data_IF_123850098642
#
_entry.id   IF_123850098642
#
_cell.length_a   1.000
_cell.length_b   1.000
_cell.length_c   1.000
_cell.angle_alpha   90.00
_cell.angle_beta   90.00
_cell.angle_gamma   90.00
#
_symmetry.space_group_name_H-M   'P 1'
#
loop_
_entity.id
_entity.type
_entity.pdbx_description
1 polymer ?
#
# COMPACT_ATOMS: atom_id res chain seq x y z
N UNK A 1 -12.11 -52.61 -9.84
CA UNK A 1 -10.45 -52.30 -9.12
C UNK A 1 -10.77 -51.00 -7.83
N UNK A 2 -10.87 -51.30 -7.01
CA UNK A 2 -11.56 -50.27 -5.83
C UNK A 2 -9.76 -49.51 -5.23
N UNK A 3 -10.04 -48.42 -5.94
CA UNK A 3 -8.75 -47.50 -5.25
C UNK A 3 -8.48 -47.29 -3.97
N UNK A 4 -7.22 -47.87 -3.33
CA UNK A 4 -7.43 -47.40 -2.10
C UNK A 4 -8.01 -45.73 -1.46
N UNK A 5 -8.21 -45.79 -0.53
CA UNK A 5 -8.15 -44.86 0.70
C UNK A 5 -7.44 -44.53 1.23
N UNK A 6 -6.02 -44.37 0.81
CA UNK A 6 -4.89 -44.13 2.21
C UNK A 6 -5.03 -43.17 2.98
N UNK A 7 -5.77 -43.29 3.99
CA UNK A 7 -5.92 -43.22 5.21
C UNK A 7 -4.31 -42.58 5.92
N UNK A 8 -3.26 -42.34 5.66
CA UNK A 8 -2.14 -41.71 5.79
C UNK A 8 -1.64 -40.52 6.74
N UNK A 9 -1.71 -40.36 7.75
CA UNK A 9 -0.86 -39.72 8.04
C UNK A 9 -1.53 -38.09 8.00
N UNK A 10 -2.58 -37.77 9.32
CA UNK A 10 -2.56 -36.17 9.19
C UNK A 10 -1.49 -35.13 10.13
N UNK A 11 -0.74 -35.51 10.21
CA UNK A 11 0.20 -34.33 10.25
C UNK A 11 1.06 -33.90 8.92
N UNK A 12 1.01 -35.19 8.14
CA UNK A 12 2.13 -34.65 6.60
C UNK A 12 1.03 -33.95 5.37
N UNK A 13 0.16 -33.71 5.98
CA UNK A 13 -1.15 -33.72 4.62
C UNK A 13 -0.78 -31.83 4.64
N UNK A 14 -0.48 -31.41 5.13
CA UNK A 14 -0.94 -29.18 5.30
C UNK A 14 0.79 -29.33 5.71
N UNK A 15 1.63 -30.18 5.18
CA UNK A 15 3.69 -29.82 5.24
C UNK A 15 3.99 -28.73 4.76
N UNK A 16 4.58 -27.41 4.86
CA UNK A 16 4.81 -26.01 4.28
C UNK A 16 5.46 -26.14 2.68
N UNK A 17 5.01 -25.33 2.50
CA UNK A 17 5.59 -25.01 1.21
C UNK A 17 4.27 -26.11 0.06
N UNK A 18 3.56 -27.21 0.21
CA UNK A 18 2.96 -28.25 -0.74
C UNK A 18 2.07 -26.88 -1.41
N UNK A 19 1.53 -27.36 -2.42
CA UNK A 19 0.21 -26.68 -2.90
C UNK A 19 -1.05 -27.33 -3.07
N UNK A 20 -1.66 -27.10 -2.45
CA UNK A 20 -3.38 -28.14 -2.63
C UNK A 20 -4.38 -26.96 -2.89
N UNK A 21 -5.20 -27.94 -3.94
CA UNK A 21 -6.34 -27.66 -4.29
C UNK A 21 -7.38 -28.28 -3.32
N UNK A 22 -8.16 -26.90 -2.70
CA UNK A 22 -9.25 -27.65 -1.29
C UNK A 22 -10.43 -27.36 -1.75
N UNK A 23 -11.82 -28.20 -1.53
CA UNK A 23 -12.92 -27.35 -1.48
C UNK A 23 -13.42 -27.56 -0.04
N UNK A 24 -14.35 -26.55 0.20
CA UNK A 24 -14.89 -26.62 1.39
C UNK A 24 -16.44 -26.89 1.65
N UNK A 25 -16.61 -26.94 2.95
CA UNK A 25 -18.10 -28.14 3.08
C UNK A 25 -19.21 -26.39 2.43
N UNK A 26 -18.73 -25.28 2.33
CA UNK A 26 -19.44 -24.29 2.02
C UNK A 26 -19.97 -24.70 0.25
N UNK A 27 -18.98 -25.44 -0.89
CA UNK A 27 -18.90 -25.30 -1.84
C UNK A 27 -17.84 -24.91 -2.42
N UNK A 28 -17.05 -23.93 -1.79
CA UNK A 28 -16.15 -23.16 -2.37
C UNK A 28 -14.52 -23.70 -2.62
N UNK A 29 -14.11 -23.55 -4.04
CA UNK A 29 -12.48 -24.46 -4.18
C UNK A 29 -11.99 -23.03 -4.65
N UNK A 30 -10.89 -23.68 -4.02
CA UNK A 30 -9.99 -23.25 -4.37
C UNK A 30 -8.16 -23.44 -3.83
N UNK A 31 -7.28 -23.06 -5.13
CA UNK A 31 -5.68 -23.63 -4.82
C UNK A 31 -5.07 -22.37 -4.15
N UNK A 32 -3.84 -22.96 -3.16
CA UNK A 32 -3.22 -22.21 -2.05
C UNK A 32 -1.85 -23.06 -2.07
N UNK A 33 -1.16 -22.05 -1.55
CA UNK A 33 0.38 -22.90 -1.26
C UNK A 33 0.41 -22.86 0.44
N UNK A 34 0.61 -24.08 1.34
CA UNK A 34 0.69 -24.16 2.57
C UNK A 34 1.65 -23.17 3.04
N UNK A 35 1.31 -22.25 3.99
CA UNK A 35 2.49 -21.36 4.55
C UNK A 35 2.73 -21.91 6.00
N UNK A 36 1.80 -22.40 6.88
CA UNK A 36 1.81 -22.73 8.06
C UNK A 36 0.56 -23.67 8.32
N UNK A 37 0.48 -24.74 9.26
CA UNK A 37 -0.34 -24.74 9.78
C UNK A 37 -0.33 -25.23 11.31
N UNK A 38 -1.68 -24.49 11.98
CA UNK A 38 -1.28 -24.46 13.35
C UNK A 38 -2.54 -25.84 14.39
N UNK A 39 -1.84 -26.35 15.02
CA UNK A 39 -2.00 -27.16 15.29
C UNK A 39 -3.30 -27.17 16.76
N UNK A 40 -3.20 -26.38 17.33
CA UNK A 40 -3.87 -26.22 18.40
C UNK A 40 -5.31 -25.75 18.18
N UNK A 41 -5.27 -24.69 17.37
CA UNK A 41 -6.17 -24.10 16.92
C UNK A 41 -6.81 -24.48 15.72
N UNK A 42 -6.30 -25.57 14.63
CA UNK A 42 -6.63 -25.94 13.50
C UNK A 42 -6.74 -24.97 12.39
N UNK A 43 -5.81 -24.23 12.48
CA UNK A 43 -5.92 -23.33 11.34
C UNK A 43 -5.17 -23.10 10.16
N UNK A 44 -5.31 -23.25 8.95
CA UNK A 44 -4.48 -23.25 7.78
C UNK A 44 -4.19 -22.19 7.14
N UNK A 45 -2.87 -21.92 6.75
CA UNK A 45 -2.58 -20.96 5.89
C UNK A 45 -2.45 -20.85 5.04
N UNK A 46 -2.58 -20.31 4.18
CA UNK A 46 -2.57 -20.61 2.58
C UNK A 46 -2.03 -19.56 2.04
N UNK A 47 -1.40 -19.40 1.09
CA UNK A 47 -1.22 -18.30 0.03
C UNK A 47 -1.99 -18.31 -0.93
N UNK A 48 -3.04 -17.70 -1.63
CA UNK A 48 -3.88 -17.90 -2.66
C UNK A 48 -2.85 -17.17 -4.05
N UNK A 49 -2.93 -18.00 -5.43
CA UNK A 49 -2.53 -16.91 -6.12
C UNK A 49 -1.24 -17.83 -6.93
N UNK A 50 -1.11 -18.29 -7.87
CA UNK A 50 0.02 -18.89 -8.38
C UNK A 50 1.29 -17.68 -8.97
N UNK A 51 0.71 -16.38 -9.63
CA UNK A 51 1.67 -15.53 -10.31
C UNK A 51 2.05 -15.23 -8.93
N UNK A 52 3.58 -15.16 -9.39
CA UNK A 52 4.95 -13.61 -8.40
C UNK A 52 4.15 -12.83 -9.12
N UNK A 53 3.94 -11.69 -7.70
CA UNK A 53 3.57 -10.10 -7.85
C UNK A 53 3.68 -9.96 -6.59
N UNK A 54 3.75 -8.59 -5.99
CA UNK A 54 4.04 -8.32 -5.07
C UNK A 54 3.27 -8.56 -4.18
N UNK A 55 1.72 -8.31 -4.11
CA UNK A 55 0.58 -9.12 -3.74
C UNK A 55 0.45 -10.27 -3.72
N UNK A 56 0.42 -10.95 -2.46
CA UNK A 56 -0.11 -12.27 -2.04
C UNK A 56 -1.40 -12.32 -1.20
N UNK A 57 -2.19 -12.84 -1.56
CA UNK A 57 -3.58 -13.18 -0.80
C UNK A 57 -3.48 -14.05 0.31
N UNK A 58 -3.48 -13.46 2.09
CA UNK A 58 -3.16 -14.96 2.22
C UNK A 58 -4.84 -15.41 3.42
N UNK A 59 -5.18 -16.72 3.22
CA UNK A 59 -6.18 -17.25 3.61
C UNK A 59 -6.22 -17.56 5.06
N UNK A 60 -6.49 -17.68 5.69
CA UNK A 60 -6.86 -18.60 6.91
C UNK A 60 -8.29 -19.42 6.62
N UNK A 61 -7.86 -20.71 7.28
CA UNK A 61 -8.99 -21.48 6.83
C UNK A 61 -9.24 -22.75 8.15
N UNK A 62 -9.86 -22.65 9.11
CA UNK A 62 -10.34 -23.95 9.43
C UNK A 62 -10.60 -24.81 8.76
N UNK A 63 -9.18 -26.07 9.22
CA UNK A 63 -9.60 -27.37 8.78
C UNK A 63 -10.78 -27.91 8.38
N UNK A 64 -11.68 -27.89 9.98
CA UNK A 64 -13.31 -28.59 10.17
C UNK A 64 -13.86 -28.36 8.97
N UNK A 65 -13.53 -26.91 8.37
CA UNK A 65 -15.01 -26.60 6.96
C UNK A 65 -13.75 -27.19 5.64
N UNK A 66 -12.69 -27.65 5.96
CA UNK A 66 -12.69 -28.24 4.60
C UNK A 66 -13.08 -29.77 4.12
N UNK A 67 -14.05 -30.08 3.28
CA UNK A 67 -14.52 -31.18 2.83
C UNK A 67 -13.38 -32.31 1.87
N UNK A 68 -12.88 -31.86 0.98
CA UNK A 68 -11.79 -32.46 0.13
C UNK A 68 -10.60 -31.69 0.04
N UNK A 69 -9.77 -32.07 0.11
CA UNK A 69 -8.09 -31.18 -0.62
C UNK A 69 -7.48 -32.78 -1.16
N UNK A 70 -6.50 -32.08 -2.29
CA UNK A 70 -5.80 -32.45 -3.26
C UNK A 70 -4.29 -31.87 -2.97
N UNK A 71 -3.36 -32.75 -3.58
CA UNK A 71 -1.79 -32.44 -3.51
C UNK A 71 -1.66 -32.27 -4.81
N UNK A 72 -1.01 -30.90 -5.12
CA UNK A 72 -0.82 -30.67 -6.44
C UNK A 72 0.34 -30.11 -6.74
N UNK A 73 1.55 -30.14 -5.30
CA UNK A 73 2.83 -30.32 -5.85
C UNK A 73 3.62 -29.68 -4.63
N UNK A 74 4.54 -29.49 -4.76
CA UNK A 74 5.74 -28.66 -3.50
C UNK A 74 6.72 -27.70 -4.04
N UNK A 75 6.14 -26.22 -3.78
CA UNK A 75 7.37 -25.21 -4.09
C UNK A 75 7.72 -24.68 -2.83
N UNK A 76 8.67 -23.70 -3.07
CA UNK A 76 9.65 -23.00 -2.03
C UNK A 76 8.90 -22.91 -1.10
N UNK A 77 9.53 -22.64 0.38
CA UNK A 77 8.96 -21.95 1.33
C UNK A 77 8.71 -20.81 1.59
N UNK A 78 7.52 -20.28 1.27
CA UNK A 78 7.13 -18.91 1.29
C UNK A 78 8.09 -17.98 2.67
N UNK A 79 7.94 -18.59 3.37
CA UNK A 79 9.06 -17.78 4.80
C UNK A 79 10.67 -18.27 4.68
N UNK A 80 11.44 -18.73 3.95
CA UNK A 80 12.53 -18.92 3.56
C UNK A 80 13.13 -17.84 4.10
N UNK A 81 14.05 -17.85 5.37
CA UNK A 81 14.23 -16.58 6.19
C UNK A 81 15.48 -16.36 5.39
N UNK A 82 16.12 -17.43 4.33
CA UNK A 82 17.61 -17.55 3.31
C UNK A 82 17.07 -15.97 2.30
N UNK A 83 15.73 -16.24 2.01
CA UNK A 83 15.43 -15.67 0.75
C UNK A 83 14.61 -14.20 1.08
N UNK A 84 14.72 -13.67 2.35
CA UNK A 84 13.82 -12.69 2.86
C UNK A 84 15.35 -11.35 2.68
N UNK A 85 15.14 -11.19 1.73
CA UNK A 85 16.33 -9.97 1.25
C UNK A 85 15.53 -8.86 2.01
N UNK A 86 16.17 -7.86 2.62
CA UNK A 86 15.60 -6.24 2.98
C UNK A 86 16.72 -5.93 2.23
N UNK A 87 16.00 -4.88 1.28
CA UNK A 87 16.96 -4.17 0.96
C UNK A 87 17.06 -2.69 1.65
N UNK A 88 18.07 -2.45 2.37
CA UNK A 88 18.28 -1.88 3.26
C UNK A 88 18.64 -0.36 2.77
N UNK A 89 19.02 -0.41 0.83
CA UNK A 89 19.49 0.93 0.37
C UNK A 89 17.91 1.54 -0.02
N UNK A 90 16.79 0.85 -0.87
CA UNK A 90 15.78 0.93 -0.96
C UNK A 90 14.85 1.62 0.44
N UNK A 91 15.36 1.63 1.30
CA UNK A 91 14.37 2.05 2.76
C UNK A 91 14.95 3.24 2.84
N UNK A 92 16.33 3.37 2.80
CA UNK A 92 17.25 4.35 3.00
C UNK A 92 17.07 5.64 2.16
N UNK A 93 16.55 5.44 0.65
CA UNK A 93 16.28 6.11 -0.31
C UNK A 93 14.81 6.85 -0.20
N UNK A 94 14.04 5.86 0.69
CA UNK A 94 12.47 6.05 0.80
C UNK A 94 12.45 6.94 2.34
N UNK A 95 13.50 6.86 3.04
CA UNK A 95 13.55 7.57 3.99
C UNK A 95 14.10 8.71 3.79
N UNK A 96 15.49 8.98 3.37
CA UNK A 96 15.63 10.52 2.79
C UNK A 96 14.83 11.20 1.72
N UNK A 97 13.77 10.59 1.18
CA UNK A 97 12.61 11.59 0.08
C UNK A 97 11.59 11.76 1.20
N UNK A 98 11.66 10.94 2.24
CA UNK A 98 10.22 11.79 2.87
C UNK A 98 10.86 12.79 4.09
N UNK A 99 12.02 12.52 4.68
CA UNK A 99 12.74 13.91 4.97
C UNK A 99 12.61 15.08 4.21
N UNK A 100 13.02 15.51 3.19
CA UNK A 100 13.37 16.02 2.27
C UNK A 100 11.90 16.61 2.08
N UNK A 101 11.22 15.97 1.79
CA UNK A 101 9.92 16.49 1.27
C UNK A 101 9.22 17.37 2.91
N UNK A 102 8.96 16.67 3.46
CA UNK A 102 9.00 17.34 5.17
C UNK A 102 9.58 18.40 5.24
N UNK A 103 11.10 18.60 4.57
CA UNK A 103 11.86 19.89 4.95
C UNK A 103 11.29 20.56 4.13
N UNK A 104 10.68 20.65 2.53
CA UNK A 104 10.18 21.52 1.58
C UNK A 104 9.08 21.68 1.91
N UNK A 105 7.90 20.95 2.85
CA UNK A 105 7.12 21.62 3.72
C UNK A 105 6.93 22.14 4.62
N UNK A 106 7.59 22.14 5.77
CA UNK A 106 8.22 22.63 6.54
C UNK A 106 8.30 24.24 5.95
N UNK A 107 8.95 24.84 5.05
CA UNK A 107 10.12 25.46 4.51
C UNK A 107 9.02 26.85 3.81
N UNK A 108 7.51 25.54 3.59
CA UNK A 108 6.38 26.83 2.99
C UNK A 108 5.99 26.83 3.82
N UNK A 109 5.73 27.08 5.56
CA UNK A 109 4.85 27.34 6.16
C UNK A 109 5.46 28.90 6.49
N UNK A 110 3.82 29.65 6.35
CA UNK A 110 4.47 31.02 6.55
C UNK A 110 4.55 31.18 7.82
N UNK A 111 5.79 32.37 8.37
CA UNK A 111 5.91 32.48 9.68
C UNK A 111 4.57 33.36 9.67
N UNK A 112 3.92 32.63 11.19
CA UNK A 112 3.22 33.12 12.36
C UNK A 112 1.65 32.51 11.25
N UNK A 113 1.72 31.90 10.56
CA UNK A 113 0.31 31.61 10.09
C UNK A 113 -0.22 30.35 11.12
N UNK A 114 -1.34 30.15 10.98
CA UNK A 114 -2.49 29.56 11.83
C UNK A 114 -2.50 28.14 11.08
N UNK A 115 -2.55 26.73 11.51
CA UNK A 115 -2.69 25.43 10.89
C UNK A 115 -3.50 25.44 9.74
N UNK A 116 -5.06 25.85 10.50
CA UNK A 116 -6.11 26.00 9.68
C UNK A 116 -6.28 27.26 8.50
N UNK A 117 -5.33 28.22 8.36
CA UNK A 117 -5.23 29.04 7.19
C UNK A 117 -4.26 28.82 6.48
N UNK A 118 -3.24 27.76 6.85
CA UNK A 118 -1.91 27.11 5.74
C UNK A 118 -2.97 26.20 5.33
N UNK A 119 -3.76 25.18 5.97
CA UNK A 119 -4.36 24.46 5.11
C UNK A 119 -5.51 24.82 4.13
N UNK A 120 -5.93 25.64 4.41
CA UNK A 120 -7.36 26.43 3.31
C UNK A 120 -6.31 26.98 2.21
N UNK A 121 -4.96 27.16 2.43
CA UNK A 121 -4.06 28.13 1.34
C UNK A 121 -3.67 26.94 0.69
N UNK A 122 -3.46 25.38 1.00
CA UNK A 122 -3.10 24.96 0.69
C UNK A 122 -4.03 23.51 -0.20
N UNK A 123 -5.03 23.79 0.07
CA UNK A 123 -6.07 23.21 -0.85
C UNK A 123 -6.38 23.89 -1.94
N UNK A 124 -6.26 25.52 -1.91
CA UNK A 124 -6.44 26.32 -3.24
C UNK A 124 -5.47 26.00 -3.98
N UNK A 125 -4.37 26.62 -3.25
CA UNK A 125 -3.19 26.33 -4.38
C UNK A 125 -3.19 24.94 -5.32
N UNK A 126 -3.48 23.50 -4.55
CA UNK A 126 -3.97 22.19 -5.70
C UNK A 126 -4.40 22.39 -6.55
N UNK A 127 -5.81 23.14 -6.22
CA UNK A 127 -7.24 23.38 -7.13
C UNK A 127 -6.78 23.97 -8.22
N UNK A 128 -6.00 25.62 -7.95
CA UNK A 128 -5.63 26.41 -8.95
C UNK A 128 -4.69 26.12 -10.11
N UNK A 129 -3.41 25.23 -9.60
CA UNK A 129 -2.68 24.76 -10.16
C UNK A 129 -2.60 23.56 -11.27
N UNK A 130 -4.18 23.03 -11.31
CA UNK A 130 -4.48 22.42 -11.96
C UNK A 130 -5.29 23.16 -13.82
N UNK A 131 -5.12 24.43 -13.75
CA UNK A 131 -5.65 24.65 -15.26
C UNK A 131 -4.77 25.13 -16.17
N UNK A 132 -4.63 24.19 -17.21
CA UNK A 132 -3.78 24.54 -18.19
C UNK A 132 -4.13 26.34 -18.29
N UNK A 133 -2.58 26.75 -18.83
CA UNK A 133 -2.57 27.60 -19.46
C UNK A 133 -2.99 28.18 -20.84
N UNK A 134 -4.03 27.90 -21.58
CA UNK A 134 -4.75 28.39 -22.10
C UNK A 134 -6.01 29.00 -22.50
N UNK A 135 -6.01 29.71 -21.47
CA UNK A 135 -7.60 30.54 -21.89
C UNK A 135 -7.55 31.31 -19.95
N UNK A 136 -6.80 32.36 -19.93
CA UNK A 136 -6.97 33.68 -19.27
C UNK A 136 -7.72 34.51 -19.77
N UNK A 137 -8.69 34.42 -19.39
CA UNK A 137 -9.38 35.47 -20.09
C UNK A 137 -9.13 37.40 -18.89
N UNK A 138 -8.57 38.18 -19.69
CA UNK A 138 -8.12 39.52 -18.56
C UNK A 138 -9.63 40.29 -17.76
N UNK A 139 -10.76 39.39 -18.23
CA UNK A 139 -12.09 40.21 -17.56
C UNK A 139 -12.59 39.64 -16.45
N UNK A 140 -11.77 38.57 -15.46
CA UNK A 140 -12.62 38.15 -14.54
C UNK A 140 -11.66 37.86 -13.47
N UNK A 141 -10.53 38.64 -12.80
CA UNK A 141 -9.77 38.94 -12.01
C UNK A 141 -10.71 39.78 -11.00
N UNK A 142 -11.78 39.42 -10.62
CA UNK A 142 -12.07 39.92 -9.44
C UNK A 142 -12.29 39.09 -8.16
N UNK A 143 -11.57 37.99 -8.11
CA UNK A 143 -11.63 37.19 -6.92
C UNK A 143 -10.11 36.97 -6.49
N UNK A 144 -9.39 37.80 -6.80
CA UNK A 144 -8.35 37.92 -6.14
C UNK A 144 -7.74 39.75 -5.03
N UNK A 145 -8.76 39.80 -4.55
CA UNK A 145 -8.76 41.54 -3.85
C UNK A 145 -9.39 41.37 -2.67
N UNK A 146 -9.74 40.39 -1.96
CA UNK A 146 -10.62 40.04 -0.70
C UNK A 146 -9.76 39.32 -0.30
N UNK A 147 -8.35 39.73 0.48
CA UNK A 147 -7.70 39.18 1.61
C UNK A 147 -6.34 40.45 1.39
N UNK A 148 -7.04 41.39 1.68
CA UNK A 148 -5.34 42.21 1.64
C UNK A 148 -6.15 43.47 2.24
N UNK A 149 -7.06 43.32 3.24
CA UNK A 149 -7.40 44.64 4.05
C UNK A 149 -7.59 44.08 5.46
N UNK A 150 -6.85 42.81 6.41
CA UNK A 150 -6.23 42.72 7.36
C UNK A 150 -4.95 42.90 7.69
N UNK A 151 -4.74 44.09 8.26
CA UNK A 151 -3.44 44.11 8.54
C UNK A 151 -2.32 42.97 9.21
N UNK A 152 -1.98 42.47 8.77
CA UNK A 152 -0.59 42.46 9.59
C UNK A 152 1.11 42.45 8.75
N UNK A 153 1.81 42.98 9.16
CA UNK A 153 3.12 43.26 8.49
C UNK A 153 3.53 42.40 8.22
N UNK A 154 4.25 42.04 6.64
CA UNK A 154 5.12 41.31 6.09
C UNK A 154 4.88 41.93 4.84
N UNK A 155 6.18 43.39 5.03
CA UNK A 155 6.78 43.19 3.79
C UNK A 155 7.69 42.19 3.17
N UNK A 156 7.65 41.06 2.71
CA UNK A 156 8.37 40.16 1.99
C UNK A 156 8.36 40.44 0.48
N UNK A 157 9.57 40.91 0.15
CA UNK A 157 10.44 41.12 -0.87
C UNK A 157 9.71 40.04 -2.05
N UNK A 158 8.65 40.36 -2.74
CA UNK A 158 9.18 39.64 -4.00
C UNK A 158 9.43 40.24 -5.28
N UNK A 159 9.95 41.40 -5.35
CA UNK A 159 10.54 42.44 -6.28
C UNK A 159 12.11 42.03 -6.24
N UNK A 160 12.17 41.07 -7.31
CA UNK A 160 13.94 40.62 -7.61
C UNK A 160 13.75 38.96 -8.40
N UNK A 161 12.59 38.92 -8.65
CA UNK A 161 13.05 37.45 -9.91
C UNK A 161 11.90 38.45 -11.33
N UNK A 162 12.38 39.02 -11.85
CA UNK A 162 11.63 39.86 -12.80
C UNK A 162 12.85 40.32 -13.67
N UNK A 163 13.68 40.34 -13.66
CA UNK A 163 14.64 41.22 -14.15
C UNK A 163 16.15 40.34 -15.00
N UNK A 164 16.16 39.40 -15.45
CA UNK A 164 16.73 37.88 -16.39
C UNK A 164 15.83 37.31 -17.20
N UNK A 165 15.46 38.22 -17.65
CA UNK A 165 15.35 37.96 -19.65
C UNK A 165 15.11 38.62 -20.21
#
# INVERSE_FOLDING_TARGET
>A
MEGSISNSSSNEDFAVGCMLSIKTTLGDEFDGQVITFDRPSNILVLQEGSKPGPRRNIRFLKTNYIKEFSFLGQSEDPLDIKKCYIDLQSLQDREELALRQAEADAERIGVGVTTEAQGIFDALSKTYAHVPYSHFDCRRATVMNLLLDLNFSMRISWFLILDVC
#
